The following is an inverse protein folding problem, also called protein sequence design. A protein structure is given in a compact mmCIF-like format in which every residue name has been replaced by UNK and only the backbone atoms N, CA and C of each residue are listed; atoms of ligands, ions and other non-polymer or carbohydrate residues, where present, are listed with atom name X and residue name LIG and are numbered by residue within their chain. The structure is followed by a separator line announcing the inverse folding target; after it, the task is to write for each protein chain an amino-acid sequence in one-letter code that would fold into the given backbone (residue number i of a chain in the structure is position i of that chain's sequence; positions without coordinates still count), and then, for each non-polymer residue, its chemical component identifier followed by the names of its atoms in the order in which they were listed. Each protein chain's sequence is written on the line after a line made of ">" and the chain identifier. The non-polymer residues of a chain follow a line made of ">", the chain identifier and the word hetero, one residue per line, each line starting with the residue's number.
data_IF_353751803548
#
_entry.id   IF_353751803548
#
_cell.length_a   1.000
_cell.length_b   1.000
_cell.length_c   1.000
_cell.angle_alpha   90.00
_cell.angle_beta   90.00
_cell.angle_gamma   90.00
#
_symmetry.space_group_name_H-M   'P 1'
#
loop_
_entity.id
_entity.type
_entity.pdbx_description
1 polymer ?
#
# COMPACT_ATOMS: atom_id res chain seq x y z
N UNK A 1 13.00 7.33 -2.71
CA UNK A 1 11.76 7.29 -1.97
C UNK A 1 12.20 6.93 -0.54
N UNK A 2 11.95 7.59 0.32
CA UNK A 2 12.21 7.05 1.89
C UNK A 2 10.80 6.88 2.28
N UNK A 3 11.07 5.36 3.33
CA UNK A 3 10.21 5.34 4.29
C UNK A 3 9.52 6.00 5.38
N UNK A 4 8.36 6.46 5.82
CA UNK A 4 7.96 6.66 6.68
C UNK A 4 7.77 5.54 7.60
N UNK A 5 8.31 4.89 8.82
CA UNK A 5 8.00 4.13 9.51
C UNK A 5 7.43 4.70 11.12
N UNK A 6 6.46 4.22 11.60
CA UNK A 6 6.44 5.19 12.95
C UNK A 6 6.97 4.46 14.16
N UNK A 7 7.71 5.27 15.11
CA UNK A 7 8.71 5.12 16.09
C UNK A 7 8.41 3.79 16.71
N UNK A 8 9.15 2.83 17.03
CA UNK A 8 8.77 1.63 17.66
C UNK A 8 8.51 0.49 16.75
N UNK A 9 7.80 0.80 15.31
CA UNK A 9 7.59 -0.39 14.33
C UNK A 9 8.34 -0.62 13.62
N UNK A 10 9.84 -0.49 13.64
CA UNK A 10 10.61 -0.78 12.63
C UNK A 10 11.47 -1.87 12.52
N UNK A 11 10.74 -2.79 13.90
CA UNK A 11 11.22 -4.54 13.52
C UNK A 11 10.12 -4.98 13.31
N UNK A 12 8.48 -3.94 13.12
CA UNK A 12 7.31 -4.86 12.99
C UNK A 12 7.53 -4.96 11.00
N UNK A 13 7.44 -3.45 10.71
CA UNK A 13 7.65 -3.60 8.88
C UNK A 13 8.49 -4.13 8.23
N UNK A 14 8.44 -5.22 7.68
CA UNK A 14 9.23 -6.19 6.70
C UNK A 14 9.33 -5.27 5.93
N UNK A 15 8.81 -5.07 4.83
CA UNK A 15 8.65 -4.77 3.56
C UNK A 15 7.24 -3.52 3.33
N UNK A 16 7.37 -2.67 1.94
CA UNK A 16 6.30 -1.94 2.10
C UNK A 16 6.33 -2.11 0.27
N UNK A 17 5.24 -1.68 -0.44
CA UNK A 17 5.38 -1.59 -1.67
C UNK A 17 4.08 -0.54 -1.98
N UNK A 18 4.34 0.06 -2.67
CA UNK A 18 3.33 1.45 -3.70
C UNK A 18 3.06 0.99 -4.82
N UNK A 19 2.27 0.76 -5.11
CA UNK A 19 1.28 0.32 -6.25
C UNK A 19 0.73 2.08 -7.56
N UNK A 20 0.94 2.07 -8.49
CA UNK A 20 0.15 2.51 -9.86
C UNK A 20 -1.07 1.58 -9.95
N UNK A 21 -2.28 2.11 -9.82
CA UNK A 21 -3.71 1.48 -10.15
C UNK A 21 -3.95 2.07 -11.78
N UNK A 22 -4.53 1.26 -12.67
CA UNK A 22 -4.96 1.99 -13.42
C UNK A 22 -6.59 2.32 -13.95
N UNK A 23 -7.51 1.79 -12.63
CA UNK A 23 -8.59 2.64 -12.72
C UNK A 23 -8.57 3.90 -12.34
N UNK A 24 -8.96 4.66 -12.93
CA UNK A 24 -9.86 6.32 -12.65
C UNK A 24 -10.84 6.06 -11.79
N UNK A 25 -11.15 5.53 -11.46
CA UNK A 25 -12.60 5.44 -10.07
C UNK A 25 -12.12 6.08 -9.28
N UNK A 26 -13.67 7.28 -8.84
CA UNK A 26 -13.55 7.98 -7.55
C UNK A 26 -13.08 7.37 -6.16
N UNK A 27 -13.74 6.03 -6.19
CA UNK A 27 -13.72 5.08 -5.07
C UNK A 27 -12.29 4.84 -4.70
N UNK A 28 -11.37 4.97 -5.66
CA UNK A 28 -10.20 5.12 -5.22
C UNK A 28 -9.34 5.94 -3.81
N UNK A 29 -9.72 7.09 -3.66
CA UNK A 29 -9.19 8.47 -3.60
C UNK A 29 -10.26 8.43 -2.48
N UNK A 30 -11.73 7.14 -1.91
CA UNK A 30 -11.80 7.03 -0.60
C UNK A 30 -10.70 6.10 0.36
N UNK A 31 -10.06 5.42 -0.21
CA UNK A 31 -9.64 4.40 0.23
C UNK A 31 -7.91 5.20 1.06
N UNK A 32 -7.45 6.10 0.24
CA UNK A 32 -6.29 7.02 0.38
C UNK A 32 -6.45 7.24 1.96
N UNK A 33 -8.05 7.62 2.76
CA UNK A 33 -8.17 8.68 3.93
C UNK A 33 -8.46 7.50 5.08
N UNK A 34 -7.99 6.16 5.09
CA UNK A 34 -8.50 4.83 6.19
C UNK A 34 -7.30 4.82 6.74
N UNK A 35 -6.96 3.96 7.77
CA UNK A 35 -5.99 3.51 8.46
C UNK A 35 -5.31 2.32 7.96
N UNK A 36 -6.01 2.12 6.67
CA UNK A 36 -5.68 0.29 5.49
C UNK A 36 -6.75 -0.55 6.18
N UNK A 37 -6.92 -1.52 5.78
CA UNK A 37 -7.24 -3.05 5.67
C UNK A 37 -6.23 -4.48 5.69
N UNK A 38 -7.05 -5.46 5.42
CA UNK A 38 -6.14 -6.32 5.23
C UNK A 38 -6.11 -7.27 4.00
N UNK A 39 -5.00 -7.01 3.39
CA UNK A 39 -4.93 -7.36 2.03
C UNK A 39 -5.36 -8.95 1.29
N UNK A 40 -6.08 -9.06 0.28
CA UNK A 40 -6.58 -10.63 0.34
C UNK A 40 -7.70 -10.85 0.96
N UNK A 41 -8.20 -10.41 1.98
CA UNK A 41 -10.04 -10.67 2.50
C UNK A 41 -11.04 -10.17 1.69
N UNK A 42 -12.41 -10.90 1.99
CA UNK A 42 -13.16 -10.87 1.22
C UNK A 42 -13.80 -9.29 1.11
N UNK A 43 -13.25 -8.18 2.22
CA UNK A 43 -13.89 -6.77 2.36
C UNK A 43 -13.01 -5.80 1.32
N UNK A 44 -11.82 -6.73 0.74
CA UNK A 44 -11.06 -5.99 0.11
C UNK A 44 -11.92 -5.81 -1.58
N UNK A 45 -11.44 -4.13 -1.51
CA UNK A 45 -12.10 -3.37 -3.02
C UNK A 45 -12.05 -3.49 -3.82
N UNK A 46 -13.02 -4.35 -4.75
CA UNK A 46 -12.48 -4.88 -6.68
C UNK A 46 -11.76 -3.72 -7.29
N UNK A 47 -11.85 -2.58 -7.04
CA UNK A 47 -10.92 -1.57 -7.67
C UNK A 47 -9.40 -1.88 -7.57
N UNK A 48 -9.04 -2.73 -5.79
CA UNK A 48 -7.63 -2.59 -5.37
C UNK A 48 -6.80 -3.89 -6.81
N UNK A 49 -7.56 -4.76 -7.10
CA UNK A 49 -7.20 -5.85 -8.16
C UNK A 49 -6.42 -4.87 -9.49
N UNK A 50 -7.06 -3.85 -9.95
CA UNK A 50 -6.34 -2.92 -10.99
C UNK A 50 -5.01 -2.05 -10.38
N UNK A 51 -4.96 -2.54 -9.09
CA UNK A 51 -3.25 -1.86 -8.97
C UNK A 51 -2.16 -2.77 -9.11
N UNK A 52 -1.97 -3.55 -10.11
CA UNK A 52 -0.65 -4.41 -10.50
C UNK A 52 0.56 -3.93 -10.58
N UNK A 53 0.65 -2.55 -11.11
CA UNK A 53 1.92 -2.13 -11.07
C UNK A 53 2.97 -1.56 -9.97
N UNK A 54 4.35 -1.99 -9.49
CA UNK A 54 4.43 -1.68 -8.42
C UNK A 54 5.67 -0.19 -8.79
N UNK A 55 5.36 0.86 -8.52
CA UNK A 55 5.79 2.06 -8.72
C UNK A 55 7.20 2.01 -7.73
N UNK A 56 7.14 1.94 -6.36
CA UNK A 56 7.89 1.77 -5.31
C UNK A 56 8.00 0.49 -4.54
N UNK A 57 8.99 0.21 -3.92
CA UNK A 57 9.42 -1.27 -3.38
C UNK A 57 10.49 -0.94 -2.48
N UNK A 58 10.09 -1.09 -0.79
CA UNK A 58 11.16 -1.11 -0.16
C UNK A 58 10.66 -2.11 0.84
N UNK A 59 12.31 -2.46 1.23
CA UNK A 59 12.48 -3.66 2.41
C UNK A 59 13.48 -2.88 3.52
N UNK A 60 13.21 -3.60 4.63
CA UNK A 60 14.34 -3.27 5.75
C UNK A 60 15.62 -3.51 5.14
N UNK A 61 16.81 -2.70 5.32
CA UNK A 61 18.06 -3.13 5.02
C UNK A 61 18.51 -2.56 3.35
N UNK A 62 17.19 -1.82 2.31
CA UNK A 62 17.56 -0.95 1.36
C UNK A 62 18.02 0.27 1.37
N UNK A 63 18.83 0.66 0.86
CA UNK A 63 19.60 1.69 0.65
C UNK A 63 18.87 2.60 -0.54
#
# INVERSE_FOLDING_TARGET
>A
YEPLVERGNEHLVHHMILYECASTSPELGKYSRISGSYCYDSTMPREWESCIQPIVAWGRGSK
#
